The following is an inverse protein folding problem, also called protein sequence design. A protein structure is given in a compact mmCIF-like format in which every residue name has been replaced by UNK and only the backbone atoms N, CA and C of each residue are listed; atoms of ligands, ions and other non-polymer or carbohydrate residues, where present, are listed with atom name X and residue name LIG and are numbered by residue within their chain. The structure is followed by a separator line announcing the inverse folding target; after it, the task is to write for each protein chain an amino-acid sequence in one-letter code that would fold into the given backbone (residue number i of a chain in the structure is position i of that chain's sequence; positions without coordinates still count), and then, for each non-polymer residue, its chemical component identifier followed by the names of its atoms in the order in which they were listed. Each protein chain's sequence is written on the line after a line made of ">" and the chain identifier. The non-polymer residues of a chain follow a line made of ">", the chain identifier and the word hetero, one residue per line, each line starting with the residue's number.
data_IF_198878197126
#
_entry.id   IF_198878197126
#
_cell.length_a   1.000
_cell.length_b   1.000
_cell.length_c   1.000
_cell.angle_alpha   90.00
_cell.angle_beta   90.00
_cell.angle_gamma   90.00
#
_symmetry.space_group_name_H-M   'P 1'
#
loop_
_entity.id
_entity.type
_entity.pdbx_description
1 polymer ?
#
# COMPACT_ATOMS: atom_id res chain seq x y z
N UNK A 1 18.51 -14.26 -2.26
CA UNK A 1 18.50 -14.73 -3.59
C UNK A 1 17.65 -13.37 -4.34
N UNK A 2 17.95 -12.75 -5.02
CA UNK A 2 16.87 -11.92 -5.87
C UNK A 2 15.19 -12.16 -6.51
N UNK A 3 14.80 -11.46 -5.74
CA UNK A 3 13.08 -11.45 -5.81
C UNK A 3 12.27 -10.53 -7.17
N UNK A 4 11.40 -10.59 -7.51
CA UNK A 4 10.18 -10.24 -8.53
C UNK A 4 9.37 -9.54 -7.96
N UNK A 5 9.14 -8.11 -8.29
CA UNK A 5 7.07 -8.31 -8.77
C UNK A 5 7.61 -7.70 -9.96
N UNK A 6 6.13 -8.44 -10.64
CA UNK A 6 6.12 -7.75 -12.00
C UNK A 6 4.29 -7.42 -11.70
N UNK A 7 4.28 -5.74 -11.79
CA UNK A 7 3.45 -4.88 -11.37
C UNK A 7 2.69 -4.50 -13.23
N UNK A 8 1.18 -4.48 -13.26
CA UNK A 8 0.84 -3.67 -14.49
C UNK A 8 -0.30 -2.73 -13.62
N UNK A 9 -0.63 -1.78 -14.26
CA UNK A 9 -1.93 -0.41 -13.90
C UNK A 9 -2.35 -0.69 -15.28
N UNK A 10 -3.77 -0.80 -15.23
CA UNK A 10 -4.60 -0.33 -16.65
C UNK A 10 -5.78 0.51 -16.05
N UNK A 11 -5.81 1.58 -16.87
CA UNK A 11 -6.81 2.44 -16.64
C UNK A 11 -8.15 2.41 -18.03
N UNK A 12 -8.93 2.43 -18.22
CA UNK A 12 -9.99 2.48 -19.03
C UNK A 12 -11.11 3.12 -19.16
N UNK A 13 -11.41 4.14 -20.17
CA UNK A 13 -12.38 5.00 -20.19
C UNK A 13 -13.33 4.27 -20.85
N UNK A 14 -14.81 3.72 -20.41
CA UNK A 14 -15.57 3.29 -21.35
C UNK A 14 -15.59 4.10 -22.36
N UNK A 15 -15.55 3.62 -24.23
CA UNK A 15 -15.59 4.30 -25.08
C UNK A 15 -14.32 5.41 -25.48
N UNK A 16 -13.42 5.33 -24.39
CA UNK A 16 -12.46 6.59 -24.37
C UNK A 16 -10.93 5.57 -24.51
N UNK A 17 -10.25 6.39 -24.43
CA UNK A 17 -8.83 6.18 -24.09
C UNK A 17 -8.43 4.63 -23.40
N UNK A 18 -7.18 4.07 -23.46
CA UNK A 18 -6.56 2.86 -22.43
C UNK A 18 -5.35 3.62 -22.38
N UNK A 19 -4.92 3.41 -21.07
CA UNK A 19 -3.79 4.07 -20.88
C UNK A 19 -3.17 2.70 -19.83
N UNK A 20 -2.10 1.74 -20.47
CA UNK A 20 -1.33 1.31 -19.04
C UNK A 20 -0.01 1.29 -19.10
N UNK A 21 0.28 1.28 -17.49
CA UNK A 21 1.43 1.02 -17.63
C UNK A 21 2.47 -0.07 -16.53
N UNK A 22 3.40 -0.32 -17.14
CA UNK A 22 3.80 -2.05 -16.24
C UNK A 22 5.26 -1.73 -16.04
N UNK A 23 5.92 -2.60 -15.28
CA UNK A 23 7.26 -3.08 -15.41
C UNK A 23 7.49 -3.69 -14.12
N UNK A 24 8.94 -4.48 -14.23
CA UNK A 24 9.29 -5.30 -13.85
C UNK A 24 9.94 -4.88 -12.30
N UNK A 25 9.99 -5.00 -11.36
CA UNK A 25 11.20 -4.79 -10.31
C UNK A 25 11.81 -4.92 -9.50
N UNK A 26 12.97 -5.44 -9.73
CA UNK A 26 14.12 -6.32 -8.80
C UNK A 26 14.06 -5.85 -7.07
N UNK A 27 13.43 -6.83 -6.42
CA UNK A 27 13.58 -6.55 -5.39
C UNK A 27 14.32 -7.66 -4.23
N UNK A 28 14.64 -6.94 -3.04
CA UNK A 28 15.69 -8.15 -2.21
C UNK A 28 14.86 -8.95 -1.46
N UNK A 29 13.45 -8.43 -1.17
CA UNK A 29 12.62 -9.09 -0.87
C UNK A 29 11.41 -7.97 -0.77
N UNK A 30 9.78 -9.19 -0.57
CA UNK A 30 8.61 -8.73 -0.53
C UNK A 30 7.94 -9.15 0.74
N UNK A 31 7.15 -8.39 1.87
CA UNK A 31 6.40 -8.70 2.31
C UNK A 31 4.94 -8.36 1.89
N UNK A 32 4.10 -9.52 2.19
CA UNK A 32 2.29 -9.50 2.24
C UNK A 32 2.12 -9.67 3.56
N UNK A 33 1.54 -8.24 3.67
CA UNK A 33 0.41 -8.46 5.40
C UNK A 33 -0.59 -8.28 5.25
N UNK A 34 -1.79 -9.65 5.36
CA UNK A 34 -3.06 -9.45 5.57
C UNK A 34 -3.18 -8.85 6.84
N UNK A 35 -4.43 -7.98 7.33
CA UNK A 35 -4.88 -7.30 8.53
C UNK A 35 -6.30 -6.91 8.65
N UNK A 36 -7.25 -7.30 9.07
CA UNK A 36 -8.34 -6.98 10.16
C UNK A 36 -8.47 -5.86 11.25
N UNK A 37 -9.02 -4.64 10.22
CA UNK A 37 -9.30 -3.53 10.78
C UNK A 37 -10.56 -3.56 11.42
N UNK A 38 -10.63 -3.72 12.83
CA UNK A 38 -12.12 -4.09 13.87
C UNK A 38 -12.87 -2.52 13.15
N UNK A 39 -13.93 -3.19 13.01
CA UNK A 39 -15.25 -2.12 12.96
C UNK A 39 -15.25 -1.16 13.78
N UNK A 40 -15.33 0.39 13.78
CA UNK A 40 -15.32 0.88 14.74
C UNK A 40 -14.06 1.44 15.64
N UNK A 41 -12.49 1.07 14.74
CA UNK A 41 -11.56 0.54 15.57
C UNK A 41 -10.71 1.17 14.60
N UNK A 42 -9.10 0.93 14.97
CA UNK A 42 -7.85 1.42 14.04
C UNK A 42 -6.93 -0.03 14.66
N UNK A 43 -6.17 -0.21 13.80
CA UNK A 43 -4.87 -1.08 13.93
C UNK A 43 -3.04 -0.24 13.74
N UNK A 44 -2.85 -0.55 14.26
CA UNK A 44 -1.59 0.22 13.50
C UNK A 44 -0.68 -1.67 12.83
N UNK A 45 -0.02 -0.87 11.82
CA UNK A 45 0.49 -2.15 10.73
C UNK A 45 2.20 -1.91 10.50
N UNK A 46 3.19 -2.55 10.98
CA UNK A 46 4.11 -2.35 10.61
C UNK A 46 4.46 -2.62 9.55
N UNK A 47 4.95 -2.01 8.39
CA UNK A 47 5.32 -2.16 7.44
C UNK A 47 6.90 -2.57 6.94
N UNK A 48 7.37 -2.34 7.77
CA UNK A 48 8.92 -3.02 7.75
C UNK A 48 9.42 -3.27 8.94
N UNK A 49 10.22 -3.97 9.25
CA UNK A 49 11.49 -3.90 10.42
C UNK A 49 12.58 -3.52 8.68
N UNK A 50 13.08 -1.86 9.07
CA UNK A 50 13.43 -1.06 8.05
C UNK A 50 13.80 0.24 7.80
N UNK A 51 14.48 0.81 6.92
CA UNK A 51 14.72 1.86 6.26
C UNK A 51 13.51 2.05 5.25
N UNK A 52 12.47 3.13 5.72
CA UNK A 52 11.74 3.03 4.30
C UNK A 52 12.79 3.86 2.94
N UNK A 53 13.55 4.37 3.17
CA UNK A 53 14.35 4.48 2.20
C UNK A 53 14.76 3.56 0.89
N UNK A 54 14.93 1.75 1.46
CA UNK A 54 14.53 0.80 0.63
C UNK A 54 13.04 0.40 0.13
N UNK A 55 11.89 0.69 0.42
CA UNK A 55 10.60 0.29 0.26
C UNK A 55 10.33 1.08 -1.39
N UNK A 56 10.41 0.21 -2.71
CA UNK A 56 10.10 0.88 -3.19
C UNK A 56 8.34 0.60 -4.04
N UNK A 57 8.20 -0.19 -4.15
CA UNK A 57 6.02 -0.65 -4.26
C UNK A 57 5.77 -0.48 -2.69
N UNK A 58 4.68 -0.09 -2.87
CA UNK A 58 3.62 -0.44 -1.62
C UNK A 58 2.26 -0.29 -2.47
N UNK A 59 1.28 -1.87 -2.49
CA UNK A 59 -0.28 -1.52 -2.53
C UNK A 59 -0.58 -2.02 -1.60
N UNK A 60 -1.92 -0.81 -1.24
CA UNK A 60 -2.47 -1.58 -0.32
C UNK A 60 -4.16 -1.41 -0.88
N UNK A 61 -4.74 -2.90 -0.40
CA UNK A 61 -5.92 -2.78 -1.13
C UNK A 61 -7.45 -3.45 0.21
N UNK A 62 -8.37 -3.04 0.23
CA UNK A 62 -9.23 -3.94 0.75
C UNK A 62 -9.88 -5.13 -0.35
N UNK A 63 -10.50 -5.98 0.37
CA UNK A 63 -10.85 -7.32 0.02
C UNK A 63 -12.52 -6.75 -0.83
N UNK A 64 -12.99 -6.21 0.27
CA UNK A 64 -14.15 -5.73 0.01
C UNK A 64 -14.21 -3.98 -0.45
N UNK A 65 -14.67 -3.62 -1.48
CA UNK A 65 -14.65 -2.32 -2.42
C UNK A 65 -15.55 -1.53 -1.31
N UNK A 66 -16.43 -2.09 -0.78
CA UNK A 66 -17.71 -1.39 -0.43
C UNK A 66 -16.93 -0.41 0.61
N UNK A 67 -15.93 -1.22 1.95
CA UNK A 67 -15.13 -0.29 2.88
C UNK A 67 -14.50 0.98 2.84
N UNK A 68 -14.11 1.04 1.17
CA UNK A 68 -13.03 2.32 1.42
C UNK A 68 -14.57 3.39 1.77
N UNK A 69 -14.83 3.08 1.50
CA UNK A 69 -15.91 4.80 1.88
C UNK A 69 -15.50 5.22 3.75
N UNK A 70 -15.50 4.07 4.41
CA UNK A 70 -14.99 4.30 6.04
C UNK A 70 -13.97 3.66 6.00
N UNK A 71 -12.79 3.92 5.83
CA UNK A 71 -10.99 3.63 5.83
C UNK A 71 -10.24 4.77 5.34
N UNK A 72 -9.84 4.88 6.29
CA UNK A 72 -8.81 5.86 6.31
C UNK A 72 -7.09 5.18 6.70
N UNK A 73 -6.19 6.11 6.44
CA UNK A 73 -4.66 5.22 6.38
C UNK A 73 -4.13 6.83 7.00
N UNK A 74 -3.24 6.56 8.30
CA UNK A 74 -2.55 7.86 8.72
C UNK A 74 -0.71 7.31 8.73
N UNK A 75 0.41 7.68 7.79
CA UNK A 75 1.57 7.31 8.78
C UNK A 75 1.68 7.94 10.00
N UNK A 76 2.66 7.27 10.92
CA UNK A 76 3.10 7.57 12.35
C UNK A 76 2.84 9.07 12.58
N UNK A 77 3.67 10.02 11.47
CA UNK A 77 3.78 11.37 12.09
C UNK A 77 2.93 12.25 10.88
N UNK A 78 2.14 11.32 9.99
CA UNK A 78 1.37 12.22 9.01
C UNK A 78 0.20 12.93 9.29
N UNK A 79 -0.50 13.24 8.31
CA UNK A 79 -2.34 13.28 8.78
C UNK A 79 -2.66 12.25 8.31
N UNK A 80 -4.09 11.90 8.73
CA UNK A 80 -5.16 11.40 8.17
C UNK A 80 -5.67 11.33 6.75
N UNK A 81 -5.32 10.17 6.00
CA UNK A 81 -6.07 10.47 4.40
C UNK A 81 -7.21 9.42 4.63
N UNK A 82 -7.69 9.79 3.33
CA UNK A 82 -9.06 8.58 3.21
C UNK A 82 -8.27 7.76 2.18
N UNK A 83 -8.77 6.40 2.50
CA UNK A 83 -7.89 5.52 1.41
C UNK A 83 -9.76 5.04 0.75
N UNK A 84 -9.97 6.06 -0.36
CA UNK A 84 -10.90 5.67 -0.72
C UNK A 84 -11.19 4.61 -2.09
N UNK A 85 -9.93 4.60 -2.26
CA UNK A 85 -10.03 3.15 -3.28
C UNK A 85 -8.54 2.03 -2.91
N UNK A 86 -7.69 1.39 -3.49
CA UNK A 86 -6.93 0.56 -3.51
C UNK A 86 -5.94 1.82 -4.37
N UNK A 87 -4.98 1.72 -2.96
CA UNK A 87 -3.73 2.90 -2.90
C UNK A 87 -2.39 1.80 -3.38
N UNK A 88 -1.50 2.65 -4.89
CA UNK A 88 -0.87 1.94 -5.75
C UNK A 88 0.33 3.29 -5.32
N UNK A 89 1.57 2.52 -5.04
CA UNK A 89 3.31 3.55 -5.14
C UNK A 89 3.88 2.77 -5.22
N UNK A 90 4.66 3.68 -6.21
CA UNK A 90 5.62 2.77 -6.93
C UNK A 90 6.96 3.97 -7.32
N UNK A 91 8.31 3.29 -6.68
CA UNK A 91 9.72 4.57 -6.47
C UNK A 91 9.56 5.31 -6.02
N UNK A 92 10.34 5.38 -5.25
CA UNK A 92 10.54 6.08 -3.82
C UNK A 92 9.88 7.63 -3.75
N UNK A 93 10.08 8.18 -4.88
CA UNK A 93 9.40 9.75 -5.16
C UNK A 93 8.04 9.51 -4.53
N UNK A 94 7.35 8.65 -5.11
CA UNK A 94 5.65 7.98 -4.36
C UNK A 94 5.69 7.67 -2.97
N UNK A 95 6.53 7.06 -2.62
CA UNK A 95 6.55 6.51 -1.25
C UNK A 95 7.05 7.37 -0.05
N UNK A 96 7.87 8.42 -0.70
CA UNK A 96 8.17 9.11 0.34
C UNK A 96 7.21 10.46 0.46
N UNK A 97 5.62 10.19 -0.20
CA UNK A 97 4.71 10.52 -0.02
C UNK A 97 3.76 10.53 1.42
N UNK A 98 4.26 9.03 1.88
CA UNK A 98 4.21 8.45 3.10
C UNK A 98 4.76 9.04 4.23
N UNK A 99 5.96 10.13 4.05
CA UNK A 99 6.61 10.73 5.08
C UNK A 99 7.54 9.11 6.02
N UNK A 100 8.42 9.48 7.00
CA UNK A 100 8.97 8.85 7.11
C UNK A 100 8.50 7.54 7.82
N UNK A 101 7.41 7.21 8.19
CA UNK A 101 6.56 6.25 9.01
C UNK A 101 6.56 4.85 8.59
N UNK A 102 7.72 3.92 9.23
CA UNK A 102 7.34 2.27 9.59
C UNK A 102 6.64 2.02 9.61
N UNK A 103 5.60 2.83 10.05
CA UNK A 103 3.82 2.06 10.44
C UNK A 103 2.80 3.04 10.07
N UNK A 104 2.39 2.29 10.02
CA UNK A 104 0.66 3.00 9.10
C UNK A 104 -0.79 2.60 9.65
N UNK A 105 -1.13 3.51 10.55
CA UNK A 105 -2.27 3.65 11.33
C UNK A 105 -3.31 3.19 10.20
N UNK A 106 -4.13 2.11 10.55
CA UNK A 106 -5.42 2.01 9.22
C UNK A 106 -6.04 2.51 10.67
N UNK A 107 -7.81 2.55 10.07
CA UNK A 107 -8.74 3.21 10.79
C UNK A 107 -9.75 2.57 10.02
N UNK A 108 -10.90 2.08 10.84
CA UNK A 108 -12.25 1.62 10.23
C UNK A 108 -13.63 2.60 10.83
N UNK A 109 -13.96 3.15 10.26
CA UNK A 109 -15.34 3.82 10.72
C UNK A 109 -16.57 3.04 10.54
N UNK A 110 -16.71 1.77 9.95
CA UNK A 110 -17.73 0.94 9.57
C UNK A 110 -18.57 0.62 11.12
N UNK A 111 -19.87 0.78 11.39
CA UNK A 111 -20.20 0.06 12.57
C UNK A 111 -20.35 -1.27 12.38
N UNK A 112 -20.53 -1.90 11.11
CA UNK A 112 -20.93 -3.13 10.80
C UNK A 112 -19.90 -4.17 10.79
N UNK A 113 -19.09 -4.06 10.24
CA UNK A 113 -17.97 -4.65 9.50
C UNK A 113 -16.59 -4.55 9.63
N UNK A 114 -15.78 -5.56 9.64
CA UNK A 114 -14.53 -5.40 9.79
C UNK A 114 -13.64 -5.47 8.79
N UNK A 115 -12.73 -4.65 8.60
CA UNK A 115 -11.76 -4.41 6.75
C UNK A 115 -11.07 -5.07 6.89
N UNK A 116 -10.98 -5.82 5.96
CA UNK A 116 -10.01 -6.82 5.82
C UNK A 116 -9.02 -6.04 4.43
N UNK A 117 -7.28 -5.84 4.46
CA UNK A 117 -7.02 -5.20 4.11
C UNK A 117 -5.25 -6.08 3.55
N UNK A 118 -5.62 -6.15 2.27
CA UNK A 118 -4.09 -7.08 1.51
C UNK A 118 -3.32 -5.71 1.47
N UNK A 119 -1.66 -5.59 2.37
CA UNK A 119 -0.68 -4.73 1.91
C UNK A 119 0.62 -5.63 1.15
N UNK A 120 0.66 -4.84 0.27
CA UNK A 120 2.07 -5.93 -0.50
C UNK A 120 3.48 -4.89 -0.31
N UNK A 121 4.39 -4.87 -0.04
CA UNK A 121 5.61 -4.34 0.12
C UNK A 121 6.62 -4.89 -0.78
N UNK A 122 6.91 -3.81 -1.79
CA UNK A 122 8.57 -4.23 -2.05
C UNK A 122 9.45 -3.61 -1.55
N UNK A 123 10.77 -3.99 -1.15
CA UNK A 123 11.92 -3.66 -1.35
C UNK A 123 13.18 -3.63 -2.37
N UNK A 124 13.74 -2.42 -2.66
CA UNK A 124 14.69 -2.09 -3.16
C UNK A 124 15.68 -2.82 -2.90
N UNK A 125 16.79 -3.79 -3.67
CA UNK A 125 17.92 -4.69 -3.78
C UNK A 125 18.91 -3.31 -3.05
N UNK A 126 19.90 -3.73 -2.17
CA UNK A 126 20.69 -2.84 -2.20
C UNK A 126 21.60 -3.22 -3.10
N UNK A 127 22.03 -2.35 -4.18
CA UNK A 127 23.26 -2.67 -5.09
C UNK A 127 24.45 -2.79 -4.94
N UNK A 128 25.18 -3.52 -4.12
CA UNK A 128 26.56 -3.40 -3.83
C UNK A 128 27.20 -2.18 -4.78
N UNK A 129 27.96 -1.67 -4.45
CA UNK A 129 28.50 -0.30 -5.21
C UNK A 129 29.75 -1.14 -6.31
#
# INVERSE_FOLDING_TARGET
>A
MTEKIDWIVNAKVAGGPDVKAGDSLIVEAYDKIDVSVPKNGNIDVDLQPGALSQVYFLLISASDKSMYSNLTYKPLNGDSIKLDAPLILIGNGAISLLTSANKINFANASTTDDADLSILIGRKAVVPP
#
